data_IF_827049875744
#
_entry.id   IF_827049875744
#
_cell.length_a   1.000
_cell.length_b   1.000
_cell.length_c   1.000
_cell.angle_alpha   90.00
_cell.angle_beta   90.00
_cell.angle_gamma   90.00
#
_symmetry.space_group_name_H-M   'P 1'
#
loop_
_entity.id
_entity.type
_entity.pdbx_description
1 polymer ?
#
# COMPACT_ATOMS: atom_id res chain seq x y z
N UNK A 1 -15.45 -1.06 45.54
CA UNK A 1 -15.67 0.31 45.15
C UNK A 1 -14.59 1.20 44.65
N UNK A 2 -13.70 0.98 43.42
CA UNK A 2 -14.42 2.30 42.44
C UNK A 2 -13.42 1.47 41.16
N UNK A 3 -14.19 1.08 40.13
CA UNK A 3 -14.00 1.46 38.61
C UNK A 3 -12.63 0.86 38.24
N UNK A 4 -12.51 -0.08 36.85
CA UNK A 4 -11.98 -0.08 35.99
C UNK A 4 -11.35 1.34 35.39
N UNK A 5 -10.37 0.86 34.90
CA UNK A 5 -10.27 0.71 33.24
C UNK A 5 -8.91 0.10 32.62
N UNK A 6 -9.52 -0.73 31.97
CA UNK A 6 -8.50 -1.77 31.01
C UNK A 6 -8.37 -1.03 30.01
N UNK A 7 -7.42 -0.35 29.01
CA UNK A 7 -7.12 0.59 28.44
C UNK A 7 -6.75 -0.56 27.28
N UNK A 8 -8.28 -0.82 27.41
CA UNK A 8 -8.64 -1.61 25.62
C UNK A 8 -8.31 -0.68 24.83
N UNK A 9 -7.23 -0.07 24.27
CA UNK A 9 -7.22 0.73 22.99
C UNK A 9 -6.74 0.22 22.54
N UNK A 10 -7.57 -1.02 20.84
CA UNK A 10 -6.78 -1.21 19.47
C UNK A 10 -6.11 0.47 19.37
N UNK A 11 -5.09 0.55 20.07
CA UNK A 11 -4.55 1.46 19.19
C UNK A 11 -3.97 1.46 18.05
N UNK A 12 -4.53 2.73 17.34
CA UNK A 12 -4.65 2.98 15.77
C UNK A 12 -2.68 2.64 15.73
N UNK A 13 -2.72 1.33 14.85
CA UNK A 13 -0.84 0.97 14.74
C UNK A 13 -0.60 1.99 13.27
N UNK A 14 0.11 3.00 14.05
CA UNK A 14 1.19 4.06 13.03
C UNK A 14 1.18 3.12 11.44
N UNK A 15 0.14 2.99 10.72
CA UNK A 15 0.11 2.34 9.51
C UNK A 15 1.67 2.58 9.44
N UNK A 16 2.70 2.15 8.55
CA UNK A 16 3.98 2.52 8.39
C UNK A 16 3.78 2.72 6.97
N UNK A 17 3.14 3.70 6.42
CA UNK A 17 3.17 3.55 4.85
C UNK A 17 4.35 3.64 4.66
N UNK A 18 4.86 2.50 4.05
CA UNK A 18 5.88 2.11 3.11
C UNK A 18 5.84 2.32 1.96
N UNK A 19 6.04 3.66 2.01
CA UNK A 19 6.57 4.21 0.22
C UNK A 19 7.55 3.55 -0.12
N UNK A 20 7.72 3.24 -1.85
CA UNK A 20 8.98 3.21 -2.47
C UNK A 20 8.74 3.25 -3.81
N UNK A 21 9.64 2.68 -4.50
CA UNK A 21 9.54 2.79 -5.86
C UNK A 21 9.51 1.24 -6.75
N UNK A 22 8.75 1.08 -7.22
CA UNK A 22 9.23 -0.69 -7.92
C UNK A 22 8.99 0.10 -9.50
N UNK A 23 9.97 -1.08 -10.23
CA UNK A 23 10.11 -0.98 -11.78
C UNK A 23 9.75 -1.59 -12.51
N UNK A 24 8.58 -1.77 -13.38
CA UNK A 24 7.50 -2.50 -13.78
C UNK A 24 8.69 -3.46 -15.06
N UNK A 25 7.98 -4.48 -14.54
CA UNK A 25 8.91 -6.05 -15.49
C UNK A 25 7.68 -6.07 -16.38
N UNK A 26 8.30 -6.95 -17.16
CA UNK A 26 7.62 -7.75 -18.52
C UNK A 26 6.72 -8.96 -18.04
N UNK A 27 5.31 -8.27 -18.48
CA UNK A 27 4.21 -8.73 -17.69
C UNK A 27 4.14 -8.49 -16.36
N UNK A 28 4.39 -7.41 -15.90
CA UNK A 28 3.76 -7.23 -14.38
C UNK A 28 2.34 -6.39 -14.75
N UNK A 29 1.59 -6.06 -14.13
CA UNK A 29 0.33 -5.59 -13.81
C UNK A 29 0.13 -4.29 -12.64
N UNK A 30 -0.75 -3.11 -12.96
CA UNK A 30 -0.61 -2.74 -12.09
C UNK A 30 -1.43 -2.77 -10.84
N UNK A 31 -2.17 -3.72 -11.09
CA UNK A 31 -3.18 -4.68 -10.33
C UNK A 31 -2.44 -5.79 -8.95
N UNK A 32 -1.71 -6.55 -9.95
CA UNK A 32 -0.84 -7.07 -9.01
C UNK A 32 0.43 -6.48 -8.27
N UNK A 33 1.32 -5.58 -8.89
CA UNK A 33 2.11 -4.58 -8.14
C UNK A 33 1.18 -4.23 -6.64
N UNK A 34 0.37 -3.58 -7.21
CA UNK A 34 -0.65 -2.78 -5.82
C UNK A 34 -1.04 -4.00 -4.60
N UNK A 35 -1.23 -5.05 -5.64
CA UNK A 35 -1.70 -6.46 -4.41
C UNK A 35 -0.28 -6.62 -3.79
N UNK A 36 1.10 -6.99 -4.18
CA UNK A 36 2.24 -7.24 -3.64
C UNK A 36 2.32 -6.20 -2.55
N UNK A 37 1.94 -5.02 -2.55
CA UNK A 37 1.93 -3.60 -1.83
C UNK A 37 0.97 -3.44 -0.84
N UNK A 38 -0.18 -4.35 -0.91
CA UNK A 38 -1.17 -4.44 0.10
C UNK A 38 -1.83 -2.96 -0.34
N UNK A 39 -2.55 -2.60 -1.39
CA UNK A 39 -2.81 -1.04 -1.78
C UNK A 39 -3.55 -1.97 -3.08
N UNK A 40 -4.03 -0.46 -3.38
CA UNK A 40 -5.50 -0.33 -4.76
C UNK A 40 -4.56 0.18 -5.81
N UNK A 41 -4.67 -0.36 -7.28
CA UNK A 41 -4.08 -0.02 -8.14
C UNK A 41 -5.20 1.54 -7.97
N UNK A 42 -5.90 1.60 -7.99
CA UNK A 42 -6.58 2.85 -8.03
C UNK A 42 -5.60 3.84 -7.05
N UNK A 43 -5.55 3.96 -5.93
CA UNK A 43 -4.34 4.36 -5.16
C UNK A 43 -3.26 4.68 -6.00
N UNK A 44 -2.44 3.69 -6.20
CA UNK A 44 -0.93 3.23 -7.23
C UNK A 44 -1.00 4.55 -8.33
N UNK A 45 -2.17 4.29 -9.22
CA UNK A 45 -2.73 5.11 -10.29
C UNK A 45 -2.54 6.98 -9.95
N UNK A 46 -3.45 7.04 -9.04
CA UNK A 46 -3.79 8.52 -8.35
C UNK A 46 -2.42 8.90 -8.21
N UNK A 47 -0.88 8.10 -7.31
CA UNK A 47 0.21 8.59 -6.76
C UNK A 47 1.06 8.94 -8.02
N UNK A 48 0.76 7.76 -9.18
CA UNK A 48 1.24 8.14 -10.49
C UNK A 48 1.20 8.67 -11.67
N UNK A 49 -0.16 9.35 -11.33
CA UNK A 49 -0.87 10.31 -12.51
C UNK A 49 -1.28 9.01 -13.66
N UNK A 50 -1.49 8.11 -13.22
CA UNK A 50 -1.68 7.19 -14.57
C UNK A 50 -3.03 7.23 -14.87
N UNK A 51 -3.25 7.13 -15.77
CA UNK A 51 -4.64 7.34 -16.43
C UNK A 51 -5.33 5.89 -16.70
N UNK A 52 -4.35 5.43 -17.42
CA UNK A 52 -5.29 4.09 -17.36
C UNK A 52 -3.52 2.95 -17.14
N UNK A 53 -4.74 2.64 -15.81
CA UNK A 53 -3.70 1.17 -14.87
C UNK A 53 -3.48 0.20 -15.57
N UNK A 54 -3.96 -0.22 -16.88
CA UNK A 54 -3.85 -1.20 -17.91
C UNK A 54 -2.62 -1.22 -18.67
N UNK A 55 -2.24 0.17 -18.82
CA UNK A 55 -1.27 0.73 -20.13
C UNK A 55 -0.47 1.24 -18.87
N UNK A 56 0.85 0.05 -18.78
CA UNK A 56 1.72 0.84 -17.76
C UNK A 56 3.08 0.63 -18.68
N UNK A 57 4.21 1.01 -18.57
CA UNK A 57 5.43 0.67 -19.21
C UNK A 57 6.61 -0.28 -18.73
N UNK A 58 6.78 -1.36 -19.39
CA UNK A 58 8.23 -1.89 -18.69
C UNK A 58 9.24 -0.78 -18.85
N UNK A 59 9.76 -1.14 -17.43
CA UNK A 59 11.09 0.05 -17.35
C UNK A 59 10.16 1.47 -16.65
N UNK A 60 8.86 1.46 -16.55
CA UNK A 60 8.55 2.68 -15.57
C UNK A 60 8.54 2.44 -14.42
N UNK A 61 9.15 3.51 -13.66
CA UNK A 61 9.61 3.62 -12.15
C UNK A 61 7.89 3.68 -11.48
N UNK A 62 7.27 2.99 -11.10
CA UNK A 62 5.91 3.63 -10.19
C UNK A 62 6.39 3.63 -8.61
N UNK A 63 6.03 4.56 -8.08
CA UNK A 63 5.61 5.21 -6.99
C UNK A 63 4.64 4.32 -6.24
N UNK A 64 5.20 3.71 -5.37
CA UNK A 64 3.75 2.57 -4.39
C UNK A 64 4.25 2.98 -2.88
N UNK A 65 3.02 2.63 -2.72
CA UNK A 65 2.59 3.30 -1.16
C UNK A 65 1.94 1.96 -0.91
N UNK A 66 2.74 1.25 0.09
CA UNK A 66 2.18 -0.12 1.16
C UNK A 66 1.54 0.47 2.50
N UNK A 67 -0.08 -0.15 2.36
CA UNK A 67 0.21 -0.22 3.68
C UNK A 67 0.82 -1.48 4.25
N UNK A 68 1.93 -1.21 5.24
CA UNK A 68 2.71 -1.89 5.51
C UNK A 68 2.29 -2.80 6.49
N UNK A 69 1.77 -3.95 6.42
CA UNK A 69 0.66 -5.13 7.93
C UNK A 69 2.08 -4.56 8.88
N UNK A 70 1.80 -3.93 9.66
CA UNK A 70 2.08 -3.81 11.27
C UNK A 70 1.39 -4.86 11.56
N UNK A 71 2.81 -6.40 11.39
CA UNK A 71 2.26 -7.65 11.92
C UNK A 71 1.47 -7.48 13.24
N UNK A 72 0.75 -8.34 13.75
CA UNK A 72 0.13 -8.81 15.03
C UNK A 72 1.77 -9.38 16.08
N UNK A 73 1.62 -8.67 16.83
CA UNK A 73 2.82 -9.23 18.00
C UNK A 73 2.39 -10.11 18.26
#
# INVERSE_FOLDING_TARGET
EIISTTNSQPASAPTVQQSGSYTVQPGDTLSGIAAQYGTTYQQLAALNGISNPNYIYVGQVLRVVGQGQSAPQ
#
